data_IF_884207022974
#
_entry.id   IF_884207022974
#
_cell.length_a   1.000
_cell.length_b   1.000
_cell.length_c   1.000
_cell.angle_alpha   90.00
_cell.angle_beta   90.00
_cell.angle_gamma   90.00
#
_symmetry.space_group_name_H-M   'P 1'
#
loop_
_entity.id
_entity.type
_entity.pdbx_description
1 polymer ?
#
# COMPACT_ATOMS: atom_id res chain seq x y z
N UNK A 1 45.96 20.56 -44.61
CA UNK A 1 45.20 19.68 -45.46
C UNK A 1 45.58 18.09 -45.09
N UNK A 2 44.96 17.08 -44.33
CA UNK A 2 45.22 16.22 -43.57
C UNK A 2 43.84 14.91 -44.18
N UNK A 3 43.85 14.55 -45.18
CA UNK A 3 43.59 12.79 -45.07
C UNK A 3 42.04 12.39 -44.72
N UNK A 4 41.06 13.19 -45.15
CA UNK A 4 39.82 12.66 -45.59
C UNK A 4 40.21 11.29 -46.79
N UNK A 5 39.44 10.71 -47.12
CA UNK A 5 39.63 9.57 -48.25
C UNK A 5 40.63 8.74 -48.22
N UNK A 6 40.76 7.22 -47.79
CA UNK A 6 40.94 6.49 -48.50
C UNK A 6 40.90 5.36 -47.19
N UNK A 7 39.72 4.73 -46.89
CA UNK A 7 39.67 3.17 -46.63
C UNK A 7 38.30 2.46 -46.89
N UNK A 8 37.91 2.16 -48.15
CA UNK A 8 36.73 1.75 -48.64
C UNK A 8 36.94 0.47 -49.28
N UNK A 9 36.13 -0.86 -48.92
CA UNK A 9 36.31 -1.67 -49.56
C UNK A 9 37.04 -2.86 -49.01
N UNK A 10 35.91 -3.63 -48.14
CA UNK A 10 36.55 -5.24 -47.60
C UNK A 10 35.18 -5.34 -46.50
N UNK A 11 34.10 -5.31 -46.77
CA UNK A 11 33.26 -6.00 -47.79
C UNK A 11 33.64 -7.91 -47.55
N UNK A 12 32.84 -8.41 -47.12
CA UNK A 12 32.75 -9.97 -47.14
C UNK A 12 33.39 -10.34 -46.17
N UNK A 13 33.16 -11.45 -45.43
CA UNK A 13 32.44 -12.88 -45.23
C UNK A 13 31.54 -13.09 -43.64
N UNK A 14 30.64 -13.48 -43.61
CA UNK A 14 29.67 -14.52 -42.62
C UNK A 14 29.47 -13.36 -41.37
N UNK A 15 28.12 -13.52 -40.66
CA UNK A 15 26.67 -14.01 -41.37
C UNK A 15 26.03 -13.59 -40.09
N UNK A 16 24.37 -12.99 -40.79
CA UNK A 16 23.14 -13.21 -41.15
C UNK A 16 22.96 -14.07 -40.12
N UNK A 17 21.65 -13.53 -38.99
CA UNK A 17 20.58 -14.08 -39.08
C UNK A 17 19.70 -12.84 -38.38
N UNK A 18 18.33 -12.86 -39.00
CA UNK A 18 16.91 -12.67 -38.27
C UNK A 18 16.78 -11.11 -37.57
N UNK A 19 16.12 -10.50 -37.69
CA UNK A 19 15.62 -9.45 -37.01
C UNK A 19 14.32 -9.97 -36.62
N UNK A 20 14.06 -9.67 -35.59
CA UNK A 20 12.52 -10.30 -34.76
C UNK A 20 12.00 -8.70 -34.31
N UNK A 21 10.73 -8.55 -35.19
CA UNK A 21 9.50 -7.52 -34.98
C UNK A 21 8.25 -8.70 -34.38
N UNK A 22 8.29 -8.13 -33.30
CA UNK A 22 7.26 -8.61 -32.07
C UNK A 22 6.52 -7.77 -31.63
N UNK A 23 5.35 -7.31 -32.00
CA UNK A 23 4.42 -6.46 -30.97
C UNK A 23 3.70 -7.43 -30.24
N UNK A 24 3.39 -7.42 -28.95
CA UNK A 24 2.26 -7.77 -28.24
C UNK A 24 1.67 -6.67 -27.08
N UNK A 25 0.41 -6.55 -27.56
CA UNK A 25 -0.74 -5.88 -26.59
C UNK A 25 -1.07 -7.24 -25.73
N UNK A 26 -1.83 -6.71 -24.79
CA UNK A 26 -2.81 -7.59 -23.68
C UNK A 26 -1.92 -8.38 -22.85
N UNK A 27 -1.99 -8.21 -21.52
CA UNK A 27 -1.89 -8.97 -20.29
C UNK A 27 -2.80 -8.22 -19.51
N UNK A 28 -3.89 -8.04 -19.24
CA UNK A 28 -4.83 -8.02 -18.23
C UNK A 28 -5.65 -9.44 -18.02
N UNK A 29 -6.50 -9.21 -17.27
CA UNK A 29 -7.56 -10.33 -16.74
C UNK A 29 -6.99 -11.57 -16.18
N UNK A 30 -6.96 -10.84 -14.64
CA UNK A 30 -7.71 -11.97 -13.66
C UNK A 30 -8.53 -13.52 -14.12
N UNK A 31 -7.40 -14.27 -12.98
CA UNK A 31 -8.31 -15.40 -12.25
C UNK A 31 -7.58 -16.21 -11.42
N UNK A 32 -7.95 -15.85 -9.73
CA UNK A 32 -8.92 -15.89 -9.16
C UNK A 32 -9.29 -17.61 -8.54
N UNK A 33 -8.45 -18.32 -8.19
CA UNK A 33 -8.12 -19.81 -7.80
C UNK A 33 -8.60 -19.57 -6.26
N UNK A 34 -10.21 -19.66 -6.21
CA UNK A 34 -10.07 -20.54 -4.52
C UNK A 34 -10.06 -22.00 -4.09
N UNK A 35 -10.59 -22.70 -3.99
CA UNK A 35 -10.23 -23.82 -3.12
C UNK A 35 -8.63 -24.28 -2.57
N UNK A 36 -8.77 -25.38 -2.13
CA UNK A 36 -9.30 -26.38 -1.39
C UNK A 36 -9.01 -26.02 -0.03
N UNK A 37 -10.01 -25.69 1.32
CA UNK A 37 -9.61 -26.14 2.34
C UNK A 37 -9.27 -27.89 2.84
N UNK A 38 -8.53 -28.91 3.74
CA UNK A 38 -8.15 -29.79 4.13
C UNK A 38 -8.45 -29.99 5.63
N UNK A 39 -9.67 -30.30 5.68
CA UNK A 39 -9.66 -30.54 7.36
C UNK A 39 -8.98 -32.37 7.67
N UNK A 40 -8.49 -31.93 8.78
CA UNK A 40 -7.62 -32.94 9.52
C UNK A 40 -8.80 -33.18 10.73
N UNK A 41 -9.67 -33.82 10.91
CA UNK A 41 -10.10 -34.06 12.17
C UNK A 41 -9.38 -34.90 13.15
N UNK A 42 -9.66 -34.55 14.37
CA UNK A 42 -8.79 -35.00 15.42
C UNK A 42 -10.28 -35.66 16.55
N UNK A 43 -10.21 -36.60 16.77
CA UNK A 43 -11.60 -36.84 18.00
C UNK A 43 -10.87 -36.66 19.16
N UNK A 44 -11.63 -36.15 20.39
CA UNK A 44 -11.56 -35.75 21.78
C UNK A 44 -12.93 -36.83 22.25
N UNK A 45 -12.33 -36.79 23.79
CA UNK A 45 -12.60 -37.78 24.04
C UNK A 45 -13.75 -37.62 25.19
N UNK A 46 -15.14 -37.98 25.32
CA UNK A 46 -16.44 -37.67 26.28
C UNK A 46 -16.06 -37.92 27.54
N UNK A 47 -16.93 -37.27 28.38
CA UNK A 47 -17.22 -37.65 29.63
C UNK A 47 -18.36 -36.62 29.69
N UNK A 48 -19.51 -37.30 30.62
CA UNK A 48 -20.97 -36.84 30.22
C UNK A 48 -20.76 -36.75 32.35
N UNK A 49 -21.59 -35.28 31.94
CA UNK A 49 -22.18 -34.80 33.20
C UNK A 49 -23.23 -34.05 33.10
N UNK A 50 -24.60 -34.42 33.60
CA UNK A 50 -25.72 -34.07 33.40
C UNK A 50 -26.15 -32.95 34.61
N UNK A 51 -26.54 -31.77 34.45
CA UNK A 51 -27.80 -30.85 34.75
C UNK A 51 -28.25 -29.59 33.57
N UNK A 52 -29.52 -29.83 33.67
CA UNK A 52 -30.50 -28.89 33.46
C UNK A 52 -31.81 -28.57 34.10
N UNK A 53 -32.59 -27.40 34.16
CA UNK A 53 -32.79 -26.08 33.31
C UNK A 53 -31.99 -24.80 34.02
N UNK A 54 -32.04 -24.03 33.16
CA UNK A 54 -32.80 -23.16 32.13
C UNK A 54 -32.96 -22.18 31.28
N UNK A 55 -33.86 -21.61 30.46
CA UNK A 55 -33.77 -20.68 29.20
C UNK A 55 -33.17 -19.86 29.59
N UNK A 56 -31.67 -19.42 28.93
CA UNK A 56 -31.71 -18.35 27.86
C UNK A 56 -30.31 -18.16 27.21
N UNK A 57 -30.97 -17.92 25.93
CA UNK A 57 -29.59 -18.10 24.78
C UNK A 57 -29.17 -16.66 23.96
N UNK A 58 -28.37 -16.17 24.83
CA UNK A 58 -27.32 -14.99 23.83
C UNK A 58 -26.22 -14.87 23.84
N UNK A 59 -24.75 -15.12 23.34
CA UNK A 59 -23.06 -15.37 23.51
C UNK A 59 -22.28 -14.38 23.13
N UNK A 60 -22.19 -13.53 24.51
CA UNK A 60 -20.96 -13.48 24.60
C UNK A 60 -19.63 -12.43 23.65
N UNK A 61 -20.00 -11.26 23.59
CA UNK A 61 -18.58 -9.97 22.68
C UNK A 61 -18.58 -9.86 21.51
N UNK A 62 -17.75 -10.01 20.68
CA UNK A 62 -17.40 -9.98 19.10
C UNK A 62 -16.97 -8.57 18.28
N UNK A 63 -16.63 -7.32 19.18
CA UNK A 63 -16.33 -6.30 18.22
C UNK A 63 -15.83 -5.17 19.25
N UNK A 64 -14.59 -5.36 19.54
CA UNK A 64 -13.57 -4.28 19.84
C UNK A 64 -12.25 -4.59 19.78
N UNK A 65 -11.02 -3.45 20.04
CA UNK A 65 -9.81 -3.72 20.11
C UNK A 65 -10.02 -4.63 21.70
N UNK A 66 -9.81 -5.76 22.12
CA UNK A 66 -9.91 -6.49 23.09
C UNK A 66 -11.41 -7.46 22.31
N UNK A 67 -11.19 -8.91 22.56
CA UNK A 67 -11.07 -9.79 21.35
C UNK A 67 -12.20 -11.33 21.95
N UNK A 68 -12.83 -11.18 22.87
CA UNK A 68 -14.13 -10.70 22.26
C UNK A 68 -15.24 -11.78 20.89
N UNK A 69 -15.96 -12.75 21.62
CA UNK A 69 -17.41 -13.75 20.88
C UNK A 69 -18.59 -13.52 20.06
N UNK A 70 -19.09 -12.51 20.89
CA UNK A 70 -20.57 -12.48 19.88
C UNK A 70 -20.32 -11.83 18.64
N UNK A 71 -20.10 -10.58 18.72
CA UNK A 71 -21.08 -9.12 17.90
C UNK A 71 -21.93 -9.45 16.88
N UNK A 72 -23.16 -10.41 17.48
CA UNK A 72 -24.28 -10.31 16.64
C UNK A 72 -24.50 -8.78 16.60
N UNK A 73 -23.99 -8.00 15.71
CA UNK A 73 -24.54 -6.56 15.17
C UNK A 73 -26.11 -6.64 15.29
N UNK A 74 -26.73 -6.33 15.85
CA UNK A 74 -27.89 -5.56 16.10
C UNK A 74 -28.64 -5.41 14.75
N UNK A 75 -29.58 -6.41 14.36
CA UNK A 75 -30.20 -5.43 13.00
C UNK A 75 -30.25 -4.13 12.73
N UNK A 76 -29.74 -3.24 12.28
CA UNK A 76 -29.92 -1.70 12.19
C UNK A 76 -31.10 -1.09 11.80
N UNK A 77 -31.45 -1.07 13.08
CA UNK A 77 -32.97 0.12 13.42
C UNK A 77 -33.55 0.02 12.08
N UNK A 78 -33.97 -0.30 11.59
CA UNK A 78 -35.59 0.35 10.62
C UNK A 78 -36.44 1.06 11.21
N UNK A 79 -36.87 2.34 10.59
CA UNK A 79 -37.48 2.96 11.38
C UNK A 79 -39.22 2.97 10.77
N UNK A 80 -39.84 2.04 11.04
CA UNK A 80 -40.76 1.61 10.89
C UNK A 80 -41.76 2.41 9.76
N UNK A 81 -41.58 4.18 10.24
CA UNK A 81 -42.32 4.32 9.10
C UNK A 81 -41.09 3.98 7.30
N UNK A 82 -39.84 3.99 7.76
CA UNK A 82 -39.24 3.59 6.78
C UNK A 82 -39.53 2.48 5.77
N UNK A 83 -39.98 1.38 6.92
CA UNK A 83 -40.62 -0.05 6.41
C UNK A 83 -42.20 0.34 5.44
N UNK A 84 -42.68 1.17 5.98
CA UNK A 84 -44.20 1.12 5.85
C UNK A 84 -44.57 2.47 4.65
N UNK A 85 -43.43 3.43 4.25
CA UNK A 85 -43.52 3.86 3.29
C UNK A 85 -43.66 3.75 2.27
N UNK A 86 -44.52 4.09 1.04
CA UNK A 86 -44.80 3.95 0.18
C UNK A 86 -43.98 4.02 -1.08
N UNK A 87 -43.38 3.42 -1.95
CA UNK A 87 -42.38 3.50 -2.76
C UNK A 87 -42.25 5.00 -3.17
N UNK A 88 -43.29 5.97 -3.51
CA UNK A 88 -43.27 7.11 -4.61
C UNK A 88 -42.86 8.10 -2.84
N UNK A 89 -43.18 7.95 -1.74
CA UNK A 89 -43.26 8.59 -0.44
C UNK A 89 -40.97 8.38 -0.49
N UNK A 90 -40.71 7.17 -0.83
CA UNK A 90 -39.23 7.23 -0.42
C UNK A 90 -38.40 8.05 -1.83
N UNK A 91 -39.15 8.07 -2.91
CA UNK A 91 -38.28 8.70 -3.82
C UNK A 91 -38.64 10.32 -3.43
N UNK A 92 -39.89 10.71 -2.71
CA UNK A 92 -39.91 11.95 -2.70
C UNK A 92 -39.02 12.76 -1.49
N UNK A 93 -38.83 11.46 -0.82
CA UNK A 93 -38.09 12.11 0.43
C UNK A 93 -36.00 11.85 -0.04
N UNK A 94 -36.08 10.87 -1.05
CA UNK A 94 -34.90 11.43 -1.76
C UNK A 94 -34.14 12.21 -2.50
N UNK A 95 -35.81 12.94 -3.09
CA UNK A 95 -35.63 14.47 -3.74
C UNK A 95 -35.89 15.27 -2.88
N UNK A 96 -36.23 15.78 -1.60
CA UNK A 96 -35.53 16.70 -0.71
C UNK A 96 -34.86 16.94 0.10
N UNK A 97 -34.06 15.44 0.39
CA UNK A 97 -32.23 15.68 0.65
C UNK A 97 -31.50 16.20 -0.35
N UNK A 98 -31.04 17.31 0.72
CA UNK A 98 -30.30 18.42 -0.07
C UNK A 98 -28.86 17.79 -0.59
N UNK A 99 -28.74 16.02 -0.53
CA UNK A 99 -27.53 16.05 -0.78
C UNK A 99 -27.46 15.14 -1.93
N UNK A 100 -26.87 15.42 -3.12
CA UNK A 100 -26.57 14.97 -4.42
C UNK A 100 -25.95 13.77 -4.15
N UNK A 101 -26.28 12.93 -4.10
CA UNK A 101 -24.95 11.53 -4.64
C UNK A 101 -24.97 11.23 -6.00
N UNK A 102 -23.06 11.78 -6.21
CA UNK A 102 -22.99 11.35 -7.11
C UNK A 102 -22.05 10.40 -6.79
N UNK A 103 -22.46 9.45 -8.35
CA UNK A 103 -21.60 8.03 -8.31
C UNK A 103 -20.47 7.95 -8.88
N UNK A 104 -19.90 9.17 -9.43
CA UNK A 104 -18.77 9.17 -10.11
C UNK A 104 -17.38 9.41 -8.99
N UNK A 105 -16.15 8.96 -9.49
CA UNK A 105 -15.18 9.09 -8.78
C UNK A 105 -14.62 10.66 -8.78
N UNK A 106 -14.06 11.24 -7.30
CA UNK A 106 -13.40 12.27 -7.09
C UNK A 106 -12.55 12.69 -7.90
N UNK A 107 -12.12 13.70 -8.99
CA UNK A 107 -11.22 13.68 -9.71
C UNK A 107 -10.64 15.47 -9.69
N UNK A 108 -9.86 15.82 -8.97
CA UNK A 108 -9.46 16.91 -8.47
C UNK A 108 -8.63 17.62 -9.75
N UNK A 109 -7.93 16.90 -10.43
CA UNK A 109 -6.92 17.61 -11.29
C UNK A 109 -7.42 19.53 -11.84
N UNK A 110 -8.29 18.79 -12.90
CA UNK A 110 -9.03 20.02 -13.02
C UNK A 110 -9.08 21.34 -12.08
N UNK A 111 -9.34 21.42 -11.28
CA UNK A 111 -9.21 22.43 -10.16
C UNK A 111 -7.64 22.77 -9.32
N UNK A 112 -6.83 21.85 -9.22
CA UNK A 112 -6.08 21.54 -8.81
C UNK A 112 -4.89 23.50 -8.76
N UNK A 113 -5.08 23.45 -10.19
CA UNK A 113 -4.16 24.65 -10.76
C UNK A 113 -2.90 24.22 -10.87
N UNK A 114 -2.51 23.16 -11.31
CA UNK A 114 -1.23 22.50 -11.28
C UNK A 114 -1.22 21.86 -12.86
N UNK A 115 -0.20 22.27 -13.80
CA UNK A 115 0.13 21.93 -14.78
C UNK A 115 0.13 20.60 -15.00
N UNK A 116 -0.37 20.66 -16.40
CA UNK A 116 -0.43 18.70 -17.05
C UNK A 116 1.01 18.03 -16.89
N UNK A 117 1.67 18.90 -17.14
CA UNK A 117 3.12 18.29 -17.74
C UNK A 117 3.91 17.65 -15.89
N UNK A 118 3.46 18.32 -15.11
CA UNK A 118 3.99 17.58 -13.59
C UNK A 118 2.70 16.86 -12.89
N UNK A 119 2.16 16.52 -13.73
CA UNK A 119 0.79 15.54 -13.49
C UNK A 119 0.98 14.18 -14.14
N UNK A 120 1.37 14.55 -15.55
CA UNK A 120 1.43 13.05 -16.13
C UNK A 120 2.73 12.84 -16.52
N UNK A 121 4.10 13.72 -16.40
CA UNK A 121 5.22 13.10 -16.63
C UNK A 121 6.16 13.15 -15.14
N UNK A 122 5.06 12.72 -14.25
CA UNK A 122 5.94 12.30 -13.02
C UNK A 122 4.75 10.89 -12.07
N UNK A 123 5.93 10.37 -11.41
CA UNK A 123 5.42 8.72 -11.00
C UNK A 123 5.82 9.32 -8.76
N UNK A 124 4.84 9.38 -8.44
CA UNK A 124 4.40 9.39 -6.46
C UNK A 124 5.55 8.24 -6.42
N UNK A 125 6.12 8.28 -5.12
CA UNK A 125 6.29 6.83 -4.57
C UNK A 125 5.95 7.25 -3.29
N UNK A 126 4.48 6.01 -2.50
CA UNK A 126 4.22 5.82 -1.28
C UNK A 126 4.73 4.81 -0.89
N UNK A 127 5.48 5.08 0.47
CA UNK A 127 6.39 4.24 1.45
C UNK A 127 6.22 4.63 2.58
N UNK A 128 6.97 3.52 3.84
CA UNK A 128 7.29 4.18 5.12
C UNK A 128 8.41 4.30 5.00
N UNK A 129 9.09 5.23 5.88
CA UNK A 129 10.60 5.63 5.80
C UNK A 129 11.20 4.56 6.53
N UNK A 130 12.61 4.63 6.14
CA UNK A 130 13.31 3.59 6.70
C UNK A 130 14.11 4.16 7.91
N UNK A 131 14.04 3.63 9.59
CA UNK A 131 14.80 3.81 10.28
C UNK A 131 15.93 4.43 9.74
N UNK A 132 16.52 5.52 10.38
CA UNK A 132 18.11 5.87 10.62
C UNK A 132 18.91 4.79 10.61
N UNK A 133 20.20 4.18 10.26
CA UNK A 133 20.90 3.32 10.91
C UNK A 133 21.99 3.64 11.74
N UNK A 134 21.82 4.95 12.10
CA UNK A 134 22.80 5.88 12.88
C UNK A 134 22.25 5.56 14.18
N UNK A 135 21.05 5.54 14.33
CA UNK A 135 20.07 6.59 15.85
C UNK A 135 19.43 4.78 16.28
N UNK A 136 19.00 4.84 17.16
CA UNK A 136 18.30 3.89 17.95
C UNK A 136 16.78 4.14 17.99
N UNK A 137 16.26 5.44 17.96
CA UNK A 137 14.78 5.97 17.70
C UNK A 137 14.05 5.26 16.86
N UNK A 138 12.68 5.05 17.26
CA UNK A 138 11.49 4.07 16.23
C UNK A 138 11.03 5.58 15.72
N UNK A 139 10.65 6.48 16.47
CA UNK A 139 9.61 6.92 16.52
C UNK A 139 8.61 7.70 14.71
N UNK A 140 9.69 8.08 13.55
CA UNK A 140 9.47 8.71 12.97
C UNK A 140 9.72 7.45 11.84
N UNK A 141 9.05 6.11 12.27
CA UNK A 141 8.76 5.21 11.01
C UNK A 141 7.44 4.54 10.53
N UNK A 142 6.26 5.18 11.76
CA UNK A 142 5.01 4.38 12.35
C UNK A 142 3.99 5.49 11.25
N UNK A 143 4.50 6.36 10.50
CA UNK A 143 3.64 6.75 9.71
C UNK A 143 3.97 6.62 7.65
N UNK A 144 3.19 6.68 6.65
CA UNK A 144 3.29 6.81 5.22
C UNK A 144 3.59 7.73 5.01
N UNK A 145 4.73 8.14 4.28
CA UNK A 145 4.94 9.61 2.93
C UNK A 145 4.95 8.94 1.80
N UNK A 146 4.57 10.16 1.22
CA UNK A 146 4.46 10.31 -0.33
C UNK A 146 5.59 11.43 -0.35
N UNK A 147 6.31 11.02 -1.79
CA UNK A 147 7.72 12.15 -2.40
C UNK A 147 7.36 12.01 -3.75
N UNK A 148 7.48 12.41 -4.40
CA UNK A 148 8.12 13.02 -5.93
C UNK A 148 9.01 12.29 -6.19
N UNK A 149 9.30 12.11 -7.92
CA UNK A 149 10.52 11.98 -7.93
C UNK A 149 11.63 12.97 -8.84
N UNK A 150 12.98 13.01 -8.21
CA UNK A 150 13.90 14.20 -8.22
C UNK A 150 14.21 14.26 -9.55
N UNK A 151 13.79 15.48 -9.88
CA UNK A 151 14.25 15.97 -11.13
C UNK A 151 15.85 16.57 -10.92
N UNK A 152 16.22 16.79 -11.94
CA UNK A 152 18.02 17.62 -12.08
C UNK A 152 17.98 18.80 -11.12
N UNK A 153 19.00 18.72 -10.56
CA UNK A 153 19.81 19.93 -9.37
C UNK A 153 20.74 20.08 -10.31
N UNK A 154 21.18 21.63 -10.47
CA UNK A 154 22.37 22.24 -11.69
C UNK A 154 23.53 23.17 -10.35
N UNK A 155 24.39 23.21 -10.42
CA UNK A 155 25.17 24.24 -9.67
C UNK A 155 24.83 25.56 -10.09
N UNK A 156 24.67 26.83 -9.49
CA UNK A 156 24.92 28.21 -9.60
C UNK A 156 26.62 28.81 -10.21
N UNK A 157 26.39 29.24 -11.18
CA UNK A 157 27.69 29.40 -11.28
C UNK A 157 28.47 30.89 -10.84
N UNK A 158 27.47 31.54 -10.14
CA UNK A 158 28.04 32.66 -9.13
C UNK A 158 28.24 32.24 -7.61
N UNK A 159 27.49 31.27 -7.34
CA UNK A 159 27.84 30.78 -5.70
C UNK A 159 27.69 29.53 -5.53
N UNK A 160 27.81 28.37 -6.01
CA UNK A 160 28.47 27.00 -5.58
C UNK A 160 27.23 26.25 -5.46
N UNK A 161 25.87 27.04 -5.50
CA UNK A 161 24.78 26.64 -4.83
C UNK A 161 23.72 25.50 -5.46
N UNK A 162 23.17 24.61 -4.93
CA UNK A 162 22.26 23.71 -6.04
C UNK A 162 20.91 24.23 -6.64
N UNK A 163 20.89 24.63 -7.65
CA UNK A 163 19.54 24.88 -8.27
C UNK A 163 18.81 24.00 -8.76
N UNK A 164 17.51 24.61 -9.07
CA UNK A 164 16.13 23.39 -9.55
C UNK A 164 15.52 24.29 -10.22
N UNK A 165 14.44 23.68 -11.47
CA UNK A 165 13.72 24.24 -11.79
C UNK A 165 11.98 23.91 -11.32
N UNK A 166 12.75 22.80 -10.42
CA UNK A 166 11.59 21.68 -10.00
C UNK A 166 10.44 22.44 -8.98
N UNK A 167 9.30 22.40 -8.91
CA UNK A 167 8.60 23.38 -7.94
C UNK A 167 8.05 22.15 -6.64
N UNK A 168 7.98 20.85 -7.16
CA UNK A 168 7.58 19.38 -6.47
C UNK A 168 8.45 18.58 -5.87
N UNK A 169 10.08 19.40 -6.15
CA UNK A 169 10.79 18.20 -5.66
C UNK A 169 11.59 18.34 -4.31
N UNK A 170 10.34 19.02 -3.41
CA UNK A 170 10.61 19.20 -1.81
C UNK A 170 9.16 19.24 -1.12
N UNK A 171 8.43 18.26 -1.91
CA UNK A 171 7.21 17.81 -1.12
C UNK A 171 7.01 16.98 -1.12
N UNK A 172 6.40 16.69 0.53
CA UNK A 172 6.47 15.71 1.23
C UNK A 172 5.04 16.06 2.10
N UNK A 173 4.39 14.39 1.97
CA UNK A 173 3.17 14.48 2.36
C UNK A 173 2.73 13.34 3.13
N UNK A 174 2.37 13.37 4.66
CA UNK A 174 2.34 12.38 5.75
C UNK A 174 0.83 12.07 5.95
N UNK A 175 0.88 10.65 5.51
CA UNK A 175 -0.72 9.66 5.96
C UNK A 175 -0.32 8.95 7.13
N UNK A 176 -1.62 8.27 7.56
CA UNK A 176 -1.59 7.62 8.49
C UNK A 176 -2.03 5.63 8.37
N UNK A 177 -2.29 6.01 6.74
CA UNK A 177 -2.40 4.38 5.70
C UNK A 177 -1.94 4.81 4.49
N UNK A 178 -1.84 3.88 4.08
CA UNK A 178 -1.46 3.39 2.69
C UNK A 178 -2.75 3.70 1.78
N UNK A 179 -3.88 3.29 2.06
CA UNK A 179 -4.83 3.28 1.42
C UNK A 179 -5.51 5.21 1.43
N UNK A 180 -5.04 5.81 2.26
CA UNK A 180 -5.39 7.15 2.39
C UNK A 180 -4.75 7.88 1.29
N UNK A 181 -2.75 7.20 1.30
CA UNK A 181 -2.13 8.13 0.33
C UNK A 181 -2.77 7.47 -1.09
N UNK A 182 -2.67 6.19 -1.27
CA UNK A 182 -3.00 6.06 -2.58
C UNK A 182 -4.27 6.87 -3.39
N UNK A 183 -5.94 6.99 -2.50
CA UNK A 183 -6.61 7.48 -2.58
C UNK A 183 -6.51 9.14 -2.84
N UNK A 184 -5.44 10.12 -2.16
CA UNK A 184 -4.75 10.99 -2.51
C UNK A 184 -3.74 11.07 -3.69
N UNK A 185 -3.14 10.40 -4.00
CA UNK A 185 -2.90 10.28 -5.32
C UNK A 185 -3.58 9.99 -6.77
N UNK A 186 -5.14 9.29 -5.94
CA UNK A 186 -5.82 9.05 -7.39
C UNK A 186 -6.85 10.19 -7.54
N UNK A 187 -6.98 10.67 -6.20
CA UNK A 187 -7.90 12.14 -6.67
C UNK A 187 -7.40 13.20 -7.39
N UNK A 188 -5.94 13.30 -7.28
CA UNK A 188 -4.75 14.16 -7.43
C UNK A 188 -4.55 13.50 -8.79
N UNK A 189 -4.67 12.59 -9.80
CA UNK A 189 -4.94 11.92 -11.39
C UNK A 189 -2.91 11.70 -11.42
N UNK A 190 -2.29 11.42 -10.27
CA UNK A 190 -0.96 10.97 -10.25
C UNK A 190 -0.86 9.73 -10.33
N UNK A 191 0.19 9.45 -11.29
CA UNK A 191 1.01 8.11 -11.07
C UNK A 191 1.50 7.56 -10.15
N UNK A 192 1.24 6.70 -9.50
CA UNK A 192 2.11 6.20 -8.27
C UNK A 192 2.15 4.99 -8.16
N UNK A 193 3.21 4.07 -6.97
CA UNK A 193 3.58 3.51 -7.07
C UNK A 193 3.82 2.84 -5.55
N UNK A 194 3.52 1.83 -4.73
CA UNK A 194 3.65 1.34 -3.56
C UNK A 194 5.35 0.45 -3.06
N UNK A 195 5.98 1.15 -2.44
CA UNK A 195 6.78 0.49 -1.88
C UNK A 195 6.44 -0.34 -0.30
N UNK A 196 6.69 -1.70 -0.88
CA UNK A 196 6.22 -2.38 0.44
C UNK A 196 7.10 -2.46 1.00
N UNK A 197 6.54 -2.09 2.92
CA UNK A 197 7.38 -1.93 3.79
C UNK A 197 8.34 -2.80 4.22
N UNK A 198 9.52 -3.31 4.81
CA UNK A 198 10.12 -4.75 4.76
C UNK A 198 9.90 -4.98 6.08
N UNK A 199 9.48 -6.11 6.15
CA UNK A 199 8.86 -6.72 7.07
C UNK A 199 9.52 -6.67 8.34
N UNK A 200 9.46 -6.03 9.37
CA UNK A 200 10.18 -6.01 11.10
C UNK A 200 10.80 -7.51 10.92
N UNK A 201 12.01 -7.13 11.91
CA UNK A 201 12.88 -8.20 12.20
C UNK A 201 12.35 -9.15 13.58
N UNK A 202 11.98 -10.63 13.21
CA UNK A 202 11.06 -10.79 13.86
C UNK A 202 11.66 -10.97 15.61
N UNK A 203 11.21 -10.46 17.22
CA UNK A 203 11.51 -10.65 18.09
C UNK A 203 12.49 -11.45 18.29
N UNK A 204 13.79 -11.44 18.73
CA UNK A 204 14.97 -12.42 19.24
C UNK A 204 15.13 -12.27 20.29
N UNK A 205 14.89 -13.49 21.63
CA UNK A 205 15.15 -13.56 23.00
C UNK A 205 16.16 -13.16 23.28
N UNK A 206 17.18 -12.03 23.64
CA UNK A 206 18.45 -11.64 24.36
C UNK A 206 18.45 -12.37 25.44
N UNK A 207 19.56 -13.15 25.96
CA UNK A 207 19.85 -13.82 27.29
C UNK A 207 21.06 -13.13 27.75
N UNK A 208 21.14 -12.94 28.61
CA UNK A 208 23.05 -12.12 29.01
C UNK A 208 23.75 -13.21 29.25
N UNK A 209 23.20 -14.11 29.60
CA UNK A 209 23.81 -15.94 30.41
C UNK A 209 24.56 -16.53 29.08
N UNK A 210 23.89 -15.91 27.99
CA UNK A 210 24.79 -16.99 26.62
C UNK A 210 25.90 -16.21 26.27
N UNK A 211 26.22 -15.02 26.53
CA UNK A 211 27.68 -14.29 26.69
C UNK A 211 28.49 -14.71 27.33
N UNK A 212 28.34 -16.08 28.06
CA UNK A 212 29.72 -16.87 29.14
C UNK A 212 29.16 -18.16 28.97
N UNK A 213 28.54 -18.59 28.19
CA UNK A 213 28.37 -19.95 28.05
C UNK A 213 29.70 -20.83 27.76
N UNK A 214 29.70 -21.84 28.62
CA UNK A 214 31.05 -23.15 28.67
C UNK A 214 31.15 -23.55 27.23
N UNK A 215 30.17 -24.55 26.79
CA UNK A 215 30.46 -25.09 25.83
C UNK A 215 29.66 -24.43 24.77
N UNK A 216 29.51 -23.13 24.18
CA UNK A 216 29.02 -22.52 23.03
C UNK A 216 29.97 -21.54 22.46
N UNK A 217 29.84 -21.41 21.10
CA UNK A 217 30.48 -20.15 20.34
C UNK A 217 30.01 -18.71 20.91
N UNK A 218 28.87 -18.63 21.74
CA UNK A 218 28.10 -17.68 21.83
C UNK A 218 28.84 -16.92 23.14
N UNK A 219 29.90 -17.13 23.78
CA UNK A 219 30.56 -16.97 24.48
C UNK A 219 31.88 -15.42 24.40
N UNK A 220 31.38 -14.71 24.54
CA UNK A 220 32.35 -13.29 24.00
C UNK A 220 33.34 -13.28 24.60
N UNK A 221 34.59 -12.39 24.01
CA UNK A 221 35.77 -12.43 24.37
C UNK A 221 36.03 -11.14 25.87
N UNK A 222 35.40 -9.96 25.14
CA UNK A 222 35.51 -9.26 25.97
C UNK A 222 33.88 -8.39 26.31
N UNK A 223 33.74 -7.27 27.09
CA UNK A 223 32.80 -7.23 27.63
C UNK A 223 33.35 -5.28 27.56
#
# INVERSE_FOLDING_TARGET
MSLSQLFIDNFLTNRQIVVGIFSLTDCYVKNNMFQVLRHTASLSRTQLSRSLPAFSTCPTYMKLADCDPICRKEAPKIENDTVTALPEEARQRNALDSTIQVPIKVDLTPVSGVPDEHIRCRRVRIYQPPKNAMQSGTSNIHHWEMEFDTRQRWENPLMGWTSTGDPLSNMKVIFRSPDEAIQHCEKNGWTWYLDVPKVEKPFKPKNYGTNFSWNRRTRVSTK
#
